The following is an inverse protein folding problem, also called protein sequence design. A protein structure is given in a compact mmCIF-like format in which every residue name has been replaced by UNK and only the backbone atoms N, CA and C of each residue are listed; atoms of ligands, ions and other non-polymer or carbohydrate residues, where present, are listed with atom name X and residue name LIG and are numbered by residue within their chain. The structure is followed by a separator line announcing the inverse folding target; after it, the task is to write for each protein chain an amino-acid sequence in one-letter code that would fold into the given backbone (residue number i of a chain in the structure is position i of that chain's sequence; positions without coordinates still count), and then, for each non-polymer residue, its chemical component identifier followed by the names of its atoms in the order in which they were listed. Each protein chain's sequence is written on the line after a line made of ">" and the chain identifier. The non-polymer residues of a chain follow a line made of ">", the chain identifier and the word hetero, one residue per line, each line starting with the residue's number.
data_IF_155583730891
#
_entry.id   IF_155583730891
#
_cell.length_a   1.000
_cell.length_b   1.000
_cell.length_c   1.000
_cell.angle_alpha   90.00
_cell.angle_beta   90.00
_cell.angle_gamma   90.00
#
_symmetry.space_group_name_H-M   'P 1'
#
loop_
_entity.id
_entity.type
_entity.pdbx_description
1 polymer ?
#
# COMPACT_ATOMS: atom_id res chain seq x y z
N UNK A 1 -5.29 3.15 0.62
CA UNK A 1 -6.50 2.96 1.56
C UNK A 1 -6.74 3.72 2.84
N UNK A 2 -6.22 4.32 4.01
CA UNK A 2 -6.44 4.58 5.29
C UNK A 2 -6.93 6.10 4.89
N UNK A 3 -6.00 7.08 4.22
CA UNK A 3 -6.29 8.11 4.43
C UNK A 3 -7.86 8.21 2.81
N UNK A 4 -7.95 7.63 2.15
CA UNK A 4 -9.31 7.67 1.31
C UNK A 4 -10.10 7.46 2.05
N UNK A 5 -10.49 6.69 2.84
CA UNK A 5 -11.49 6.23 3.84
C UNK A 5 -11.14 7.23 5.13
N UNK A 6 -10.77 7.76 5.57
CA UNK A 6 -10.48 8.62 6.60
C UNK A 6 -11.47 10.13 5.79
N UNK A 7 -10.44 10.37 4.80
CA UNK A 7 -11.97 11.19 3.91
C UNK A 7 -13.01 11.22 3.54
N UNK A 8 -13.60 9.85 3.21
CA UNK A 8 -15.00 9.71 3.18
C UNK A 8 -15.64 9.49 4.48
N UNK A 9 -15.00 9.17 5.31
CA UNK A 9 -16.05 9.01 6.40
C UNK A 9 -15.81 10.23 7.60
N UNK A 10 -15.33 11.28 7.00
CA UNK A 10 -15.22 12.52 7.37
C UNK A 10 -14.52 12.82 8.97
N UNK A 11 -13.52 11.33 8.98
CA UNK A 11 -12.30 11.74 9.82
C UNK A 11 -11.26 12.34 10.20
N UNK A 12 -10.58 12.72 8.24
CA UNK A 12 -9.70 13.60 7.98
C UNK A 12 -10.40 14.63 6.81
N UNK A 13 -9.55 15.51 7.25
CA UNK A 13 -9.69 16.76 5.59
C UNK A 13 -9.93 16.09 4.37
N UNK A 14 -10.78 16.85 3.59
CA UNK A 14 -11.05 16.08 2.09
C UNK A 14 -9.77 16.80 1.49
N UNK A 15 -8.87 17.98 1.84
CA UNK A 15 -7.50 18.21 1.52
C UNK A 15 -6.51 16.86 1.77
N UNK A 16 -7.00 16.41 2.19
CA UNK A 16 -6.09 14.61 1.63
C UNK A 16 -6.43 13.80 0.65
N UNK A 17 -7.47 13.91 0.14
CA UNK A 17 -7.99 12.96 -0.72
C UNK A 17 -6.57 12.67 -1.93
N UNK A 18 -6.51 13.81 -2.34
CA UNK A 18 -5.50 14.16 -3.44
C UNK A 18 -3.75 12.80 -2.80
N UNK A 19 -3.66 13.81 -1.60
CA UNK A 19 -2.44 12.67 -1.42
C UNK A 19 -2.64 11.13 -1.89
N UNK A 20 -4.03 10.44 -1.26
CA UNK A 20 -4.35 9.12 -1.54
C UNK A 20 -4.30 8.89 -2.96
N UNK A 21 -5.02 10.12 -3.95
CA UNK A 21 -4.84 9.59 -5.41
C UNK A 21 -3.54 9.34 -6.16
N UNK A 22 -2.61 10.37 -5.28
CA UNK A 22 -1.45 10.33 -5.87
C UNK A 22 -0.69 9.13 -5.33
N UNK A 23 -0.90 8.62 -4.41
CA UNK A 23 -0.48 7.24 -3.71
C UNK A 23 -1.11 6.18 -4.65
N UNK A 24 -2.20 5.64 -5.11
CA UNK A 24 -2.81 5.28 -5.58
C UNK A 24 -2.17 5.36 -7.40
N UNK A 25 -2.33 6.18 -7.59
CA UNK A 25 -1.86 6.19 -8.97
C UNK A 25 -0.25 5.38 -9.09
N UNK A 26 0.74 6.15 -8.05
CA UNK A 26 2.39 5.39 -8.05
C UNK A 26 2.12 3.93 -7.49
N UNK A 27 1.56 3.14 -6.94
CA UNK A 27 1.18 1.46 -6.90
C UNK A 27 0.59 0.74 -7.64
N UNK A 28 0.15 1.53 -8.61
CA UNK A 28 -0.82 0.60 -9.68
C UNK A 28 0.62 -0.12 -10.58
N UNK A 29 2.06 1.01 -10.51
CA UNK A 29 3.17 0.93 -11.50
C UNK A 29 3.58 -0.71 -10.69
N UNK A 30 3.46 -1.07 -9.63
CA UNK A 30 3.90 -2.12 -9.23
C UNK A 30 3.00 -3.47 -9.31
N UNK A 31 1.87 -3.77 -10.09
CA UNK A 31 1.24 -4.90 -10.22
C UNK A 31 2.05 -5.13 -11.48
N UNK A 32 2.28 -6.62 -11.69
CA UNK A 32 3.07 -7.43 -13.02
C UNK A 32 2.22 -7.53 -13.91
N UNK A 33 2.00 -7.98 -15.23
CA UNK A 33 1.28 -8.19 -16.19
C UNK A 33 1.00 -9.61 -15.58
N UNK A 34 1.49 -10.46 -14.66
CA UNK A 34 0.47 -11.34 -14.29
C UNK A 34 -0.35 -11.08 -13.13
N UNK A 35 -0.94 -9.89 -12.67
CA UNK A 35 -1.66 -9.38 -11.30
C UNK A 35 -0.96 -9.67 -10.18
N UNK A 36 0.46 -9.71 -10.23
CA UNK A 36 1.02 -9.74 -8.61
C UNK A 36 1.41 -8.17 -8.46
N UNK A 37 1.02 -8.35 -7.28
CA UNK A 37 1.77 -6.89 -6.37
C UNK A 37 3.13 -6.45 -6.07
N UNK A 38 3.75 -6.08 -6.27
CA UNK A 38 5.10 -6.65 -6.18
C UNK A 38 5.90 -5.30 -5.04
N UNK A 39 7.09 -5.32 -4.73
CA UNK A 39 7.77 -4.43 -4.13
C UNK A 39 7.29 -4.52 -2.52
N UNK A 40 7.00 -5.56 -2.10
CA UNK A 40 6.26 -5.88 -1.00
C UNK A 40 7.70 -6.54 0.11
N UNK A 41 7.70 -6.17 1.00
CA UNK A 41 8.78 -6.71 2.05
C UNK A 41 8.36 -7.89 2.08
N UNK A 42 8.78 -8.77 2.49
CA UNK A 42 9.10 -10.23 3.65
C UNK A 42 8.77 -9.93 4.88
N UNK A 43 7.90 -11.28 5.41
CA UNK A 43 7.45 -10.68 6.96
C UNK A 43 8.77 -10.54 7.84
N UNK A 44 8.65 -9.70 8.55
CA UNK A 44 9.43 -8.92 9.38
C UNK A 44 9.40 -9.28 10.90
N UNK A 45 9.94 -9.70 11.60
CA UNK A 45 10.25 -9.68 13.60
C UNK A 45 10.55 -8.27 13.61
N UNK A 46 10.34 -7.71 14.99
CA UNK A 46 11.03 -6.44 15.69
C UNK A 46 12.47 -6.22 15.29
N UNK A 47 13.31 -4.97 14.78
CA UNK A 47 14.68 -5.33 15.36
C UNK A 47 15.62 -3.94 15.35
N UNK A 48 16.92 -3.55 14.62
CA UNK A 48 16.84 -2.00 14.41
C UNK A 48 16.80 -1.40 12.90
N UNK A 49 17.53 -0.64 12.54
CA UNK A 49 17.69 -0.33 11.56
C UNK A 49 18.33 -0.61 10.43
N UNK A 50 19.16 -2.00 10.54
CA UNK A 50 20.16 -2.47 9.76
C UNK A 50 19.23 -4.13 9.44
N UNK A 51 18.83 -4.78 10.22
CA UNK A 51 17.46 -5.57 10.36
C UNK A 51 16.76 -4.89 9.46
N UNK A 52 16.10 -3.89 9.77
CA UNK A 52 14.56 -3.80 8.72
C UNK A 52 15.16 -3.13 7.04
N UNK A 53 16.55 -3.16 7.45
CA UNK A 53 17.42 -2.59 5.92
C UNK A 53 17.60 -4.07 4.60
N UNK A 54 18.02 -4.85 5.63
CA UNK A 54 18.33 -6.40 5.06
C UNK A 54 16.78 -6.89 4.22
N UNK A 55 15.74 -6.70 4.91
CA UNK A 55 14.63 -7.09 4.34
C UNK A 55 14.30 -7.82 3.20
N UNK A 56 14.37 -8.74 2.36
CA UNK A 56 14.20 -8.86 0.85
C UNK A 56 12.41 -8.46 0.66
N UNK A 57 12.65 -7.66 -0.45
CA UNK A 57 11.31 -7.52 -1.22
C UNK A 57 10.89 -7.61 -2.60
N UNK A 58 9.47 -8.36 -2.60
CA UNK A 58 9.48 -9.05 -3.87
C UNK A 58 7.60 -9.53 -3.70
N UNK A 59 7.37 -10.29 -3.63
CA UNK A 59 5.49 -10.37 -3.65
C UNK A 59 5.04 -11.60 -2.71
N UNK A 60 4.62 -10.75 -1.75
CA UNK A 60 3.71 -11.39 -0.64
C UNK A 60 1.99 -11.02 -0.59
N UNK A 61 1.73 -12.28 0.04
CA UNK A 61 -0.23 -12.28 0.13
C UNK A 61 -0.43 -11.20 0.83
N UNK A 62 -0.30 -10.73 1.71
CA UNK A 62 -0.34 -9.75 2.25
C UNK A 62 -0.65 -8.59 1.74
N UNK A 63 0.90 -8.33 0.81
CA UNK A 63 0.69 -7.47 -0.17
C UNK A 63 -0.56 -6.84 -1.10
N UNK A 64 -0.70 -8.33 -1.67
CA UNK A 64 -1.66 -8.07 -2.64
C UNK A 64 -3.09 -7.88 -1.48
N UNK A 65 -3.35 -8.53 -0.67
CA UNK A 65 -4.60 -8.17 0.56
C UNK A 65 -4.89 -6.58 0.08
N UNK A 66 -3.51 -5.73 0.28
CA UNK A 66 -3.82 -4.40 1.00
C UNK A 66 -4.20 -3.73 -0.36
N UNK A 67 -3.23 -4.16 -1.49
CA UNK A 67 -3.64 -4.01 -3.01
C UNK A 67 -5.07 -3.79 -3.02
N UNK A 68 -5.94 -4.30 -3.35
CA UNK A 68 -7.26 -5.13 -3.25
C UNK A 68 -8.32 -3.80 -2.35
N UNK A 69 -7.62 -4.41 -1.25
CA UNK A 69 -8.85 -3.01 -0.07
C UNK A 69 -8.02 -1.58 -0.67
N UNK A 70 -7.13 -1.60 -1.18
CA UNK A 70 -7.08 0.00 -1.41
C UNK A 70 -7.79 0.56 -2.69
N UNK A 71 -7.56 -0.68 -3.67
CA UNK A 71 -8.23 -0.70 -5.24
C UNK A 71 -9.93 -0.59 -4.54
N UNK A 72 -10.98 -1.05 -4.05
CA UNK A 72 -12.66 -1.38 -3.47
C UNK A 72 -12.46 0.00 -2.48
N UNK A 73 -11.70 1.22 -2.28
CA UNK A 73 -11.73 2.11 -1.29
C UNK A 73 -11.64 3.57 -2.58
N UNK A 74 -10.64 3.33 -3.41
CA UNK A 74 -10.03 4.29 -4.61
C UNK A 74 -10.53 4.11 -5.45
N UNK A 75 -11.47 3.29 -5.99
CA UNK A 75 -12.28 3.02 -7.43
C UNK A 75 -13.72 3.62 -7.47
#
# INVERSE_FOLDING_TARGET
>A
LAIAKGVRCGVLLSEWRPVADRAWQAVQDYVSPAGDFTGVSGGTLPGDAAHYDSIPVGVERFGTGIFLLAAAELR
#
